data_IF_167103198637
#
_entry.id   IF_167103198637
#
_cell.length_a   1.000
_cell.length_b   1.000
_cell.length_c   1.000
_cell.angle_alpha   90.00
_cell.angle_beta   90.00
_cell.angle_gamma   90.00
#
_symmetry.space_group_name_H-M   'P 1'
#
loop_
_entity.id
_entity.type
_entity.pdbx_description
1 polymer ?
#
# COMPACT_ATOMS: atom_id res chain seq x y z
N UNK A 1 8.56 3.93 6.20
CA UNK A 1 6.93 2.96 6.71
C UNK A 1 7.11 2.74 7.86
N UNK A 2 7.10 3.09 8.97
CA UNK A 2 6.83 2.46 10.42
C UNK A 2 5.72 1.49 9.86
N UNK A 3 6.16 0.09 10.21
CA UNK A 3 5.50 -1.18 10.77
C UNK A 3 4.39 -1.42 12.03
N UNK A 4 3.31 -1.19 11.87
CA UNK A 4 2.56 -1.01 13.28
C UNK A 4 1.02 -0.12 13.01
N UNK A 5 0.43 0.47 14.07
CA UNK A 5 -0.83 0.71 13.48
C UNK A 5 -1.24 1.88 13.19
N UNK A 6 -1.03 2.46 12.31
CA UNK A 6 -1.53 4.12 11.40
C UNK A 6 -2.32 4.41 12.36
N UNK A 7 -2.67 5.61 12.83
CA UNK A 7 -3.56 6.34 13.45
C UNK A 7 -3.77 7.49 12.56
N UNK A 8 -4.52 8.08 12.61
CA UNK A 8 -5.27 9.66 11.84
C UNK A 8 -4.33 9.86 11.31
N UNK A 9 -3.52 10.71 12.47
CA UNK A 9 -2.53 11.65 11.89
C UNK A 9 -1.07 11.20 11.53
N UNK A 10 -0.92 9.69 11.30
CA UNK A 10 0.01 9.47 10.29
C UNK A 10 -0.45 9.22 9.06
N UNK A 11 -1.81 8.99 8.91
CA UNK A 11 -2.17 8.99 8.11
C UNK A 11 -2.25 9.97 7.26
N UNK A 12 -3.08 11.21 7.68
CA UNK A 12 -2.86 12.79 7.04
C UNK A 12 -1.50 13.34 6.89
N UNK A 13 -0.29 12.69 7.42
CA UNK A 13 0.81 13.41 7.34
C UNK A 13 1.18 12.85 5.89
N UNK A 14 0.51 11.21 5.70
CA UNK A 14 1.37 10.44 4.58
C UNK A 14 0.31 11.01 3.53
N UNK A 15 -0.88 11.71 3.41
CA UNK A 15 -1.54 11.81 2.19
C UNK A 15 -1.05 13.32 1.82
N UNK A 16 -0.94 14.74 2.97
CA UNK A 16 -0.12 15.46 2.64
C UNK A 16 1.23 15.36 2.18
N UNK A 17 2.46 14.40 2.27
CA UNK A 17 3.61 13.94 1.96
C UNK A 17 3.26 13.81 0.65
N UNK A 18 2.40 13.08 0.12
CA UNK A 18 1.91 12.28 -1.13
C UNK A 18 1.32 13.19 -2.25
N UNK A 19 0.67 13.95 -1.52
CA UNK A 19 -0.02 15.14 -2.54
C UNK A 19 1.25 16.49 -2.98
N UNK A 20 2.00 16.45 -2.37
CA UNK A 20 2.85 17.49 -2.62
C UNK A 20 4.25 17.13 -3.60
N UNK A 21 4.06 16.00 -3.65
CA UNK A 21 4.73 15.08 -5.09
C UNK A 21 4.17 15.63 -6.33
N UNK A 22 3.35 15.75 -6.13
CA UNK A 22 2.34 16.80 -7.55
C UNK A 22 2.66 18.23 -8.00
N UNK A 23 3.10 18.54 -8.79
CA UNK A 23 3.16 20.04 -8.98
C UNK A 23 1.94 20.82 -9.38
N UNK A 24 1.00 20.13 -10.24
CA UNK A 24 -0.67 20.72 -10.04
C UNK A 24 -1.49 19.37 -9.36
N UNK A 25 -2.33 20.21 -8.44
CA UNK A 25 -3.32 18.95 -7.62
C UNK A 25 -4.79 18.75 -8.82
N UNK A 26 -5.08 19.69 -9.55
CA UNK A 26 -6.65 20.23 -10.34
C UNK A 26 -6.96 18.63 -10.70
N UNK A 27 -6.28 17.84 -11.04
CA UNK A 27 -6.36 16.58 -11.65
C UNK A 27 -6.25 15.33 -10.86
N UNK A 28 -6.46 15.66 -9.69
CA UNK A 28 -5.50 14.80 -8.39
C UNK A 28 -7.16 14.46 -7.65
N UNK A 29 -8.10 13.12 -8.07
CA UNK A 29 -8.56 12.60 -7.02
C UNK A 29 -7.71 11.00 -5.86
N UNK A 30 -7.86 11.29 -5.33
CA UNK A 30 -7.72 10.40 -4.00
C UNK A 30 -8.77 9.59 -3.45
N UNK A 31 -8.84 7.92 -3.88
CA UNK A 31 -9.89 7.31 -3.46
C UNK A 31 -9.64 6.53 -1.95
N UNK A 32 -10.23 6.45 -1.13
CA UNK A 32 -10.35 5.53 -0.16
C UNK A 32 -11.89 5.47 0.26
N UNK A 33 -10.91 3.91 1.22
CA UNK A 33 -12.07 3.29 2.12
C UNK A 33 -12.54 4.00 3.55
N UNK A 34 -13.33 3.22 4.00
CA UNK A 34 -13.82 4.43 5.64
C UNK A 34 -12.63 3.69 6.79
N UNK A 35 -12.01 2.85 6.35
CA UNK A 35 -10.69 2.35 7.33
C UNK A 35 -10.63 3.75 8.76
N UNK A 36 -10.51 3.43 10.05
CA UNK A 36 -10.63 4.31 10.95
C UNK A 36 -9.34 5.02 11.14
N UNK A 37 -8.36 4.65 9.88
CA UNK A 37 -7.18 5.28 10.24
C UNK A 37 -7.40 7.07 9.21
N UNK A 38 -8.60 6.49 9.17
CA UNK A 38 -8.77 7.76 7.36
C UNK A 38 -9.81 8.47 7.79
N UNK A 39 -10.37 8.29 9.60
CA UNK A 39 -11.83 9.07 9.91
C UNK A 39 -11.57 10.76 9.83
N UNK A 40 -10.58 11.11 9.64
CA UNK A 40 -9.97 12.80 9.93
C UNK A 40 -8.87 13.10 8.48
N UNK A 41 -9.68 12.36 7.11
CA UNK A 41 -8.73 12.80 6.11
C UNK A 41 -9.03 14.09 5.26
N UNK A 42 -10.20 14.25 5.66
CA UNK A 42 -10.95 15.51 5.20
C UNK A 42 -10.34 17.31 6.14
N UNK A 43 -9.93 16.85 7.12
CA UNK A 43 -9.19 18.12 7.50
C UNK A 43 -7.85 18.22 6.48
N UNK A 44 -7.09 17.52 5.99
CA UNK A 44 -6.20 17.77 5.22
C UNK A 44 -6.56 18.40 3.47
N UNK A 45 -7.36 18.43 2.83
CA UNK A 45 -8.34 18.58 2.11
C UNK A 45 -9.02 20.12 2.48
N UNK A 46 -9.01 20.06 3.51
CA UNK A 46 -9.65 21.65 3.72
C UNK A 46 -8.51 22.70 4.01
N UNK A 47 -7.08 22.32 3.82
CA UNK A 47 -6.16 23.23 4.16
C UNK A 47 -6.25 23.48 2.62
N UNK A 48 -5.61 25.05 2.77
CA UNK A 48 -5.43 25.83 0.84
C UNK A 48 -4.36 25.12 0.53
N UNK A 49 -3.32 24.69 0.86
CA UNK A 49 -2.42 23.88 -0.01
C UNK A 49 -3.37 22.53 -0.96
N UNK A 50 -4.13 21.75 -0.48
CA UNK A 50 -4.47 21.05 -0.97
C UNK A 50 -6.07 21.04 -1.95
N UNK A 51 -6.68 22.39 -1.99
CA UNK A 51 -7.90 22.92 -2.33
C UNK A 51 -7.92 22.46 -3.69
N UNK A 52 -6.97 21.97 -4.68
CA UNK A 52 -7.04 21.58 -6.37
C UNK A 52 -7.45 20.25 -6.03
N UNK A 53 -6.78 19.19 -5.12
CA UNK A 53 -7.06 17.63 -5.00
C UNK A 53 -8.49 17.55 -4.94
N UNK A 54 -8.69 16.76 -5.37
CA UNK A 54 -10.51 16.06 -4.84
C UNK A 54 -10.23 14.88 -3.28
N UNK A 55 -10.73 14.46 -3.06
CA UNK A 55 -11.24 13.17 -2.14
C UNK A 55 -12.61 12.62 -2.47
N UNK A 56 -12.33 11.45 -3.01
CA UNK A 56 -13.45 10.75 -3.40
C UNK A 56 -13.40 9.57 -1.67
N UNK A 57 -14.63 9.32 -0.76
CA UNK A 57 -14.97 8.31 -0.18
C UNK A 57 -15.67 7.24 -0.54
N UNK A 58 -15.69 6.18 -0.97
CA UNK A 58 -16.06 4.92 -0.85
C UNK A 58 -17.59 4.59 0.41
N UNK A 59 -18.35 3.55 -0.26
CA UNK A 59 -19.28 3.38 0.69
C UNK A 59 -18.66 2.02 1.39
N UNK A 60 -19.22 1.88 2.20
CA UNK A 60 -19.03 0.97 3.74
C UNK A 60 -19.53 -0.57 2.63
N UNK A 61 -17.65 -1.66 2.59
CA UNK A 61 -18.01 -2.63 2.17
C UNK A 61 -18.53 -2.36 1.00
N UNK A 62 -18.09 -1.68 0.16
CA UNK A 62 -17.13 -1.69 -1.04
C UNK A 62 -16.19 -1.81 -1.67
N UNK A 63 -15.30 -3.05 -1.75
CA UNK A 63 -14.37 -3.44 -2.38
C UNK A 63 -14.30 -3.34 -3.95
N UNK A 64 -15.43 -3.69 -4.69
CA UNK A 64 -15.18 -3.90 -6.07
C UNK A 64 -15.22 -2.50 -6.70
N UNK A 65 -15.40 -1.35 -5.79
CA UNK A 65 -15.19 0.06 -6.28
C UNK A 65 -13.83 0.43 -6.01
N UNK A 66 -13.16 -0.23 -5.12
CA UNK A 66 -11.46 0.17 -5.02
C UNK A 66 -10.67 -0.15 -5.54
N UNK A 67 -9.66 0.40 -6.64
CA UNK A 67 -8.86 0.16 -7.51
C UNK A 67 -7.79 -0.42 -6.86
N UNK A 68 -7.44 -0.45 -5.88
CA UNK A 68 -6.01 -0.81 -5.09
C UNK A 68 -6.53 -2.43 -4.96
N UNK A 69 -7.50 -2.86 -4.49
CA UNK A 69 -8.25 -4.31 -4.30
C UNK A 69 -7.45 -4.95 -5.87
N UNK A 70 -7.44 -4.44 -7.13
CA UNK A 70 -6.97 -5.11 -8.30
C UNK A 70 -5.36 -4.94 -8.12
N UNK A 71 -4.71 -4.19 -7.65
CA UNK A 71 -3.08 -4.56 -8.14
C UNK A 71 -2.70 -4.97 -7.11
N UNK A 72 -3.16 -4.99 -5.17
CA UNK A 72 -2.91 -6.42 -4.92
C UNK A 72 -3.44 -7.61 -5.09
N UNK A 73 -4.29 -7.82 -6.09
CA UNK A 73 -4.33 -9.06 -6.43
C UNK A 73 -3.78 -9.94 -7.18
N UNK A 74 -3.22 -8.48 -7.95
CA UNK A 74 -2.21 -9.01 -8.62
C UNK A 74 -1.02 -9.25 -8.44
N UNK A 75 -0.56 -8.30 -7.26
CA UNK A 75 0.40 -8.55 -5.96
C UNK A 75 0.80 -9.79 -5.53
N UNK A 76 -0.38 -10.16 -5.05
CA UNK A 76 -0.58 -11.39 -3.92
C UNK A 76 -0.43 -12.58 -4.92
N UNK A 77 -1.00 -12.59 -6.33
CA UNK A 77 -0.38 -13.76 -6.93
C UNK A 77 1.07 -13.71 -7.28
N UNK A 78 1.42 -12.65 -7.95
CA UNK A 78 3.10 -12.60 -8.18
C UNK A 78 4.33 -13.01 -7.30
N UNK A 79 3.52 -12.68 -6.07
CA UNK A 79 4.05 -13.12 -4.81
C UNK A 79 3.92 -14.44 -4.57
N UNK A 80 2.86 -15.43 -4.56
CA UNK A 80 2.75 -16.59 -4.50
C UNK A 80 3.40 -17.47 -5.64
N UNK A 81 3.64 -16.61 -6.44
CA UNK A 81 4.11 -17.12 -7.49
C UNK A 81 5.63 -18.02 -7.19
N UNK A 82 6.39 -16.64 -6.94
CA UNK A 82 8.09 -16.35 -6.30
C UNK A 82 7.81 -17.37 -5.56
N UNK A 83 6.85 -17.73 -4.51
CA UNK A 83 7.39 -18.47 -3.25
C UNK A 83 6.91 -19.86 -3.56
N UNK A 84 6.19 -20.04 -4.74
CA UNK A 84 6.00 -21.45 -5.46
C UNK A 84 7.68 -21.59 -6.17
N UNK A 85 8.35 -20.99 -7.04
CA UNK A 85 9.27 -21.25 -7.52
C UNK A 85 10.15 -21.48 -6.40
N UNK A 86 10.82 -20.82 -5.50
CA UNK A 86 11.53 -20.96 -4.74
C UNK A 86 11.33 -21.59 -3.11
N UNK A 87 10.12 -22.02 -3.37
CA UNK A 87 9.87 -22.98 -2.48
C UNK A 87 10.84 -24.38 -1.94
N UNK A 88 11.58 -25.08 -2.29
CA UNK A 88 12.78 -25.61 -1.66
C UNK A 88 13.73 -24.83 -0.85
N UNK A 89 14.04 -23.77 -1.26
CA UNK A 89 14.79 -22.96 -0.49
C UNK A 89 14.16 -22.19 0.77
N UNK A 90 12.87 -22.10 0.59
CA UNK A 90 12.22 -21.72 1.63
C UNK A 90 12.05 -22.62 2.59
N UNK A 91 12.27 -23.67 2.48
CA UNK A 91 11.94 -24.74 3.46
C UNK A 91 13.24 -25.72 3.98
N UNK A 92 14.30 -25.32 3.44
CA UNK A 92 15.99 -25.36 3.53
C UNK A 92 16.22 -24.51 4.12
N UNK A 93 15.56 -24.25 5.94
CA UNK A 93 16.47 -23.32 6.73
C UNK A 93 17.98 -23.25 6.91
N UNK A 94 18.86 -22.68 6.44
CA UNK A 94 20.38 -22.42 6.90
C UNK A 94 20.50 -22.49 8.54
N UNK A 95 22.10 -23.80 8.75
CA UNK A 95 21.96 -23.10 10.25
C UNK A 95 22.75 -21.52 10.93
N UNK A 96 21.94 -21.50 11.76
CA UNK A 96 22.42 -20.40 12.25
C UNK A 96 21.15 -18.98 12.07
N UNK A 97 20.20 -19.23 11.70
CA UNK A 97 19.07 -18.36 11.32
C UNK A 97 17.84 -19.41 11.71
N UNK A 98 16.52 -18.49 12.06
CA UNK A 98 15.11 -18.91 12.96
C UNK A 98 14.54 -19.66 11.36
N UNK A 99 13.58 -20.52 11.47
CA UNK A 99 12.54 -20.59 10.48
C UNK A 99 12.02 -19.09 9.88
N UNK A 100 11.38 -18.56 11.14
CA UNK A 100 10.40 -17.38 10.92
C UNK A 100 11.96 -16.19 10.22
N UNK A 101 12.80 -16.05 10.68
CA UNK A 101 13.76 -14.74 9.92
C UNK A 101 13.74 -15.06 8.65
N UNK A 102 14.19 -16.65 8.47
CA UNK A 102 14.29 -16.87 6.63
C UNK A 102 13.71 -16.89 6.14
N UNK A 103 11.83 -17.57 6.31
CA UNK A 103 10.88 -16.97 5.53
C UNK A 103 10.66 -15.94 5.15
N UNK A 104 10.76 -15.09 6.08
CA UNK A 104 10.51 -13.27 6.32
C UNK A 104 11.32 -12.74 5.17
N UNK A 105 12.81 -13.44 4.89
CA UNK A 105 13.45 -12.56 3.77
C UNK A 105 13.23 -12.94 2.55
N UNK A 106 12.73 -14.46 2.37
CA UNK A 106 11.89 -14.10 1.00
C UNK A 106 10.63 -13.36 0.70
N UNK A 107 9.95 -13.27 1.90
CA UNK A 107 8.67 -12.53 1.68
C UNK A 107 8.85 -11.37 1.45
N UNK A 108 9.93 -10.36 1.95
CA UNK A 108 10.67 -9.34 1.66
C UNK A 108 11.22 -9.16 0.49
N UNK A 109 11.78 -10.20 -0.01
CA UNK A 109 12.41 -9.86 -1.27
C UNK A 109 11.45 -9.93 -2.29
N UNK A 110 10.25 -10.94 -2.36
CA UNK A 110 9.20 -10.68 -3.16
C UNK A 110 8.04 -9.29 -3.38
N UNK A 111 8.24 -8.66 -2.23
CA UNK A 111 7.32 -7.19 -1.77
C UNK A 111 8.19 -6.47 -2.90
N UNK A 112 9.76 -6.12 -2.25
CA UNK A 112 10.33 -5.14 -2.67
C UNK A 112 10.77 -5.68 -4.10
N UNK A 113 10.92 -6.68 -5.20
CA UNK A 113 10.66 -6.92 -6.30
C UNK A 113 9.80 -6.76 -7.39
N UNK A 114 8.27 -7.48 -6.72
CA UNK A 114 7.58 -7.70 -7.15
C UNK A 114 6.76 -6.40 -7.17
N UNK A 115 6.60 -5.74 -6.45
CA UNK A 115 5.56 -4.22 -6.18
C UNK A 115 5.63 -3.09 -6.94
N UNK A 116 6.99 -3.13 -7.15
CA UNK A 116 7.08 -2.19 -8.55
C UNK A 116 6.62 -2.55 -10.39
N UNK A 117 6.91 -3.11 -10.14
CA UNK A 117 6.50 -4.16 -11.68
C UNK A 117 4.93 -4.30 -12.11
N UNK A 118 4.36 -4.36 -10.66
CA UNK A 118 2.71 -4.50 -10.60
C UNK A 118 2.00 -3.43 -10.41
N UNK A 119 2.68 -2.23 -9.92
CA UNK A 119 2.15 -0.99 -9.25
C UNK A 119 2.29 0.37 -10.27
N UNK A 120 3.27 -0.46 -11.24
CA UNK A 120 3.14 1.02 -12.39
C UNK A 120 2.36 0.43 -13.55
N UNK A 121 1.38 1.33 -14.12
CA UNK A 121 1.00 1.23 -14.91
C UNK A 121 1.69 0.98 -16.78
N UNK A 122 0.76 0.05 -17.37
CA UNK A 122 1.40 -0.67 -18.61
C UNK A 122 2.00 0.82 -19.50
#
# INVERSE_FOLDING_TARGET
>A
MKLGNNRHFHFNEFIRNSLRKFEDLNNIVVVLDNATCHARVEEVFRETEFKGATLLRLELYSPMLNPIEIVFSVFKSAVKDFMTEHRADIINVPPGTTMKAHREQYLMQAAQTLFPEVATPL
#
